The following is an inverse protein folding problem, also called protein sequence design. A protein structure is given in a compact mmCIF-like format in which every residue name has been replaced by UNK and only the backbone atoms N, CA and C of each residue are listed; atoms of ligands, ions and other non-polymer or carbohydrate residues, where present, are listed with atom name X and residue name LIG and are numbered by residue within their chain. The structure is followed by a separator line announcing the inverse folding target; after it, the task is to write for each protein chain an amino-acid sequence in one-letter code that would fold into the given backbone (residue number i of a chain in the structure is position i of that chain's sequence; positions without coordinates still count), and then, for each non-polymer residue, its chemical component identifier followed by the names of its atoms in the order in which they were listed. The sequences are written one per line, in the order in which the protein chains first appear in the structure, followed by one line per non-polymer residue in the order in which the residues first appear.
data_IF_629549204608
#
_entry.id   IF_629549204608
#
_cell.length_a   1.000
_cell.length_b   1.000
_cell.length_c   1.000
_cell.angle_alpha   90.00
_cell.angle_beta   90.00
_cell.angle_gamma   90.00
#
_symmetry.space_group_name_H-M   'P 1'
#
loop_
_entity.id
_entity.type
_entity.pdbx_description
1 polymer ?
#
# COMPACT_ATOMS: atom_id res chain seq x y z
N UNK A 1 0.35 -5.59 5.88
CA UNK A 1 -0.38 -6.86 5.31
C UNK A 1 1.15 -7.14 4.35
N UNK A 2 1.71 -6.05 4.01
CA UNK A 2 2.79 -6.58 2.82
C UNK A 2 3.65 -7.44 3.04
N UNK A 3 3.93 -7.57 4.15
CA UNK A 3 5.35 -8.73 5.02
C UNK A 3 5.01 -9.69 4.86
N UNK A 4 3.01 -10.10 5.28
CA UNK A 4 3.18 -11.09 5.50
C UNK A 4 3.33 -12.64 4.35
N UNK A 5 3.21 -12.31 3.00
CA UNK A 5 3.31 -13.59 2.38
C UNK A 5 5.11 -13.82 2.07
N UNK A 6 5.86 -13.29 2.34
CA UNK A 6 7.19 -13.39 2.45
C UNK A 6 8.03 -13.57 3.54
N UNK A 7 7.01 -13.65 5.06
CA UNK A 7 7.52 -14.01 5.94
C UNK A 7 6.74 -15.46 6.31
N UNK A 8 5.38 -15.95 5.81
CA UNK A 8 4.96 -17.13 5.35
C UNK A 8 5.50 -17.89 4.57
N UNK A 9 6.11 -17.14 3.52
CA UNK A 9 7.33 -18.53 2.87
C UNK A 9 8.83 -18.58 3.50
N UNK A 10 8.84 -17.41 3.95
CA UNK A 10 10.25 -17.54 5.01
C UNK A 10 10.52 -18.86 6.30
N UNK A 11 8.99 -18.92 7.12
CA UNK A 11 8.37 -19.42 7.65
C UNK A 11 8.70 -21.19 6.98
N UNK A 12 7.87 -21.62 6.41
CA UNK A 12 8.07 -22.64 5.18
C UNK A 12 8.73 -23.10 4.65
N UNK A 13 10.16 -22.69 4.31
CA UNK A 13 11.04 -22.84 3.83
C UNK A 13 10.60 -22.32 2.29
N UNK A 14 9.52 -21.41 1.92
CA UNK A 14 9.51 -21.78 0.38
C UNK A 14 10.41 -20.40 0.07
N UNK A 15 10.34 -20.33 -1.58
CA UNK A 15 11.14 -18.93 -2.09
C UNK A 15 9.78 -18.78 -2.81
N UNK A 16 9.38 -17.20 -2.68
CA UNK A 16 8.73 -16.54 -3.40
C UNK A 16 8.65 -16.76 -4.93
N UNK A 17 7.71 -16.56 -5.74
CA UNK A 17 7.95 -16.20 -7.43
C UNK A 17 8.76 -15.29 -7.66
N UNK A 18 9.87 -15.42 -8.76
CA UNK A 18 10.66 -15.03 -8.83
C UNK A 18 10.03 -13.79 -10.09
N UNK A 19 9.24 -14.17 -10.90
CA UNK A 19 8.80 -13.29 -11.82
C UNK A 19 7.36 -12.31 -10.97
N UNK A 20 7.68 -12.33 -9.70
CA UNK A 20 6.20 -11.35 -9.14
C UNK A 20 7.69 -10.40 -7.72
N UNK A 21 7.26 -8.89 -8.63
CA UNK A 21 8.30 -8.01 -7.79
C UNK A 21 7.03 -8.03 -6.30
N UNK A 22 7.34 -8.19 -5.33
CA UNK A 22 7.32 -8.01 -3.89
C UNK A 22 7.57 -6.95 -3.28
N UNK A 23 6.64 -5.60 -2.82
CA UNK A 23 6.95 -4.49 -1.81
C UNK A 23 7.35 -4.81 -0.41
N UNK A 24 6.81 -5.83 0.00
CA UNK A 24 7.02 -6.85 1.23
C UNK A 24 8.15 -7.36 1.51
N UNK A 25 8.48 -7.03 3.21
CA UNK A 25 10.23 -8.04 3.50
C UNK A 25 9.61 -9.49 4.27
N UNK A 26 10.27 -10.21 4.58
CA UNK A 26 9.58 -11.20 5.68
C UNK A 26 10.55 -10.39 7.40
N UNK A 27 9.15 -10.89 7.97
CA UNK A 27 9.60 -10.17 9.25
C UNK A 27 10.08 -11.19 10.12
N UNK A 28 11.00 -12.09 9.58
CA UNK A 28 11.06 -13.19 10.37
C UNK A 28 12.40 -12.89 11.37
N UNK A 29 13.13 -12.22 10.52
CA UNK A 29 14.33 -11.50 11.02
C UNK A 29 13.81 -11.20 12.81
N UNK A 30 12.93 -10.11 12.77
CA UNK A 30 12.40 -8.97 13.83
C UNK A 30 12.05 -10.41 14.64
N UNK A 31 11.30 -11.43 14.28
CA UNK A 31 10.75 -12.23 15.15
C UNK A 31 11.51 -13.04 15.63
N UNK A 32 12.68 -13.63 15.51
CA UNK A 32 13.77 -14.47 16.12
C UNK A 32 14.64 -13.49 16.71
N UNK A 33 15.06 -12.06 16.35
CA UNK A 33 15.82 -11.28 17.20
C UNK A 33 14.77 -9.90 17.32
N UNK A 34 14.46 -9.62 18.86
CA UNK A 34 13.51 -7.77 18.65
C UNK A 34 14.77 -7.16 18.05
N UNK A 35 15.74 -7.33 18.19
CA UNK A 35 17.08 -6.38 18.06
C UNK A 35 17.86 -6.20 16.48
N UNK A 36 16.96 -7.19 15.58
CA UNK A 36 17.79 -7.53 14.56
C UNK A 36 17.60 -5.75 13.44
N UNK A 37 18.39 -5.58 12.87
CA UNK A 37 18.67 -4.62 12.25
C UNK A 37 17.15 -4.28 11.34
N UNK A 38 16.90 -3.53 11.14
CA UNK A 38 15.79 -3.22 10.10
C UNK A 38 15.73 -1.84 9.76
N UNK A 39 16.15 -2.14 8.56
CA UNK A 39 16.43 -0.76 7.46
C UNK A 39 15.03 -0.30 7.69
N UNK A 40 14.77 1.06 7.95
CA UNK A 40 13.71 2.11 7.27
C UNK A 40 12.69 2.05 5.73
N UNK A 41 11.60 2.28 5.45
CA UNK A 41 10.94 2.19 4.64
C UNK A 41 9.74 3.25 3.85
N UNK A 42 9.73 3.85 2.86
CA UNK A 42 8.52 4.02 2.66
C UNK A 42 7.47 3.14 2.79
N UNK A 43 6.46 3.30 3.32
CA UNK A 43 5.02 2.37 2.20
C UNK A 43 4.42 3.27 2.11
N UNK A 44 3.57 3.04 0.68
CA UNK A 44 2.92 3.91 0.07
C UNK A 44 1.23 3.21 0.25
N UNK A 45 0.30 4.00 0.53
CA UNK A 45 -1.43 3.35 0.51
C UNK A 45 -1.91 4.81 -0.33
N UNK A 46 -2.83 4.34 -0.90
CA UNK A 46 -3.79 5.12 -1.84
C UNK A 46 -4.80 4.30 -1.85
N UNK A 47 -6.18 4.89 -1.50
CA UNK A 47 -7.77 4.44 -1.60
C UNK A 47 -7.74 3.35 -3.18
N UNK A 48 -7.09 4.23 -4.65
CA UNK A 48 -7.61 3.26 -5.71
C UNK A 48 -9.33 3.33 -6.02
N UNK A 49 -9.76 4.45 -5.75
CA UNK A 49 -11.24 4.12 -6.04
C UNK A 49 -11.59 5.56 -6.39
N UNK A 50 -12.15 5.77 -7.81
CA UNK A 50 -12.32 6.99 -8.47
C UNK A 50 -14.05 6.11 -9.41
N UNK A 51 -14.75 7.29 -9.75
CA UNK A 51 -15.75 7.17 -10.63
C UNK A 51 -15.54 6.64 -12.37
N UNK A 52 -15.90 5.37 -12.74
CA UNK A 52 -15.46 5.37 -14.32
C UNK A 52 -15.79 6.37 -14.58
N UNK A 53 -14.65 6.71 -15.79
CA UNK A 53 -14.56 7.64 -16.53
C UNK A 53 -14.15 8.78 -16.24
N UNK A 54 -13.46 8.59 -15.44
CA UNK A 54 -12.75 9.64 -14.18
C UNK A 54 -11.05 9.24 -15.07
N UNK A 55 -10.32 10.55 -14.88
CA UNK A 55 -9.04 10.44 -15.28
C UNK A 55 -8.47 10.09 -13.78
N UNK A 56 -7.63 8.79 -13.76
CA UNK A 56 -7.19 8.48 -12.56
C UNK A 56 -5.97 9.47 -11.81
N UNK A 57 -5.66 9.87 -12.89
CA UNK A 57 -4.77 11.17 -12.66
C UNK A 57 -5.13 12.24 -11.76
N UNK A 58 -6.36 12.64 -11.66
CA UNK A 58 -6.60 13.16 -11.04
C UNK A 58 -6.95 12.98 -9.40
N UNK A 59 -7.15 11.69 -9.04
CA UNK A 59 -6.98 11.21 -8.06
C UNK A 59 -5.91 10.69 -6.88
N UNK A 60 -4.67 11.13 -7.96
CA UNK A 60 -2.95 11.12 -7.76
C UNK A 60 -2.65 11.46 -5.93
N UNK A 61 -2.98 12.27 -5.74
CA UNK A 61 -2.53 12.77 -4.08
C UNK A 61 -4.53 13.00 -3.26
N UNK A 62 -5.07 11.71 -3.97
CA UNK A 62 -6.64 11.89 -2.74
C UNK A 62 -6.60 10.84 -2.23
N UNK A 63 -6.38 11.11 -0.70
CA UNK A 63 -6.58 9.89 -0.36
C UNK A 63 -5.34 8.96 -0.03
N UNK A 64 -4.47 9.74 0.33
CA UNK A 64 -3.25 8.65 0.25
C UNK A 64 -2.38 9.39 1.21
N UNK A 65 -1.24 8.13 1.60
CA UNK A 65 -0.32 8.66 2.69
C UNK A 65 0.88 7.64 2.12
N UNK A 66 1.75 8.18 2.64
CA UNK A 66 3.16 7.80 2.65
C UNK A 66 4.13 7.99 4.16
N UNK A 67 4.45 6.62 4.80
CA UNK A 67 4.72 5.85 6.24
C UNK A 67 6.04 5.97 6.02
N UNK A 68 6.79 6.26 6.82
CA UNK A 68 7.95 5.96 7.85
C UNK A 68 8.12 5.58 8.38
N UNK A 69 9.20 5.20 9.37
CA UNK A 69 9.41 5.06 10.86
C UNK A 69 9.44 6.19 11.85
N UNK A 70 9.28 7.30 11.15
CA UNK A 70 9.31 8.13 12.09
C UNK A 70 7.86 9.26 11.85
N UNK A 71 7.96 9.36 10.63
CA UNK A 71 6.68 10.30 10.05
C UNK A 71 5.85 9.61 8.78
N UNK A 72 4.58 10.76 9.10
CA UNK A 72 3.04 9.64 8.20
C UNK A 72 3.21 11.41 6.92
N UNK A 73 3.28 11.30 5.81
CA UNK A 73 3.55 12.08 5.22
C UNK A 73 1.33 12.19 4.43
N UNK A 74 0.48 12.87 4.68
CA UNK A 74 -0.78 12.90 4.20
C UNK A 74 -1.50 13.73 2.75
N UNK A 75 -1.81 12.91 2.31
CA UNK A 75 -2.91 13.73 0.97
C UNK A 75 -1.38 14.63 0.35
N UNK A 76 -0.49 14.45 0.22
CA UNK A 76 0.61 15.65 -0.29
C UNK A 76 1.08 16.78 0.80
N UNK A 77 0.26 16.80 1.47
CA UNK A 77 -0.26 18.39 2.25
C UNK A 77 0.53 18.08 3.71
N UNK A 78 0.44 17.32 4.86
CA UNK A 78 0.64 17.56 5.72
C UNK A 78 1.51 16.34 6.19
N UNK A 79 3.10 16.58 7.46
CA UNK A 79 3.47 15.98 7.58
C UNK A 79 3.59 15.48 9.40
N UNK A 80 3.32 14.43 9.85
CA UNK A 80 2.93 14.18 11.01
C UNK A 80 4.44 13.23 11.71
N UNK A 81 4.59 13.33 12.85
CA UNK A 81 5.64 12.55 13.69
C UNK A 81 5.23 11.60 14.05
N UNK A 82 4.95 10.44 13.75
CA UNK A 82 3.95 9.14 14.64
C UNK A 82 4.47 9.23 16.33
N UNK A 83 5.60 9.37 16.64
CA UNK A 83 5.81 8.43 17.88
C UNK A 83 5.45 9.89 18.90
N UNK A 84 5.37 11.01 18.62
CA UNK A 84 4.99 11.81 19.80
C UNK A 84 3.97 12.45 19.53
N UNK A 85 3.02 12.21 18.17
CA UNK A 85 2.09 12.67 18.02
C UNK A 85 1.24 11.56 17.14
N UNK A 86 0.72 10.94 17.85
CA UNK A 86 0.22 9.53 17.32
C UNK A 86 -1.50 10.09 16.97
N UNK A 87 -2.15 10.84 17.10
CA UNK A 87 -3.23 11.13 16.72
C UNK A 87 -3.49 12.13 15.52
N UNK A 88 -2.29 12.92 15.11
CA UNK A 88 -2.09 13.23 13.83
C UNK A 88 -2.72 14.97 14.04
N UNK A 89 -2.36 15.57 15.13
CA UNK A 89 -3.10 16.52 15.16
C UNK A 89 -2.19 17.78 15.32
N UNK A 90 -1.14 17.90 14.68
CA UNK A 90 0.12 18.68 14.45
C UNK A 90 0.58 18.51 13.17
N UNK A 91 0.82 19.28 12.32
CA UNK A 91 1.27 19.26 11.03
C UNK A 91 2.82 19.89 11.81
N UNK A 92 3.61 19.38 10.57
CA UNK A 92 5.09 19.45 11.02
C UNK A 92 5.80 19.96 9.70
N UNK A 93 5.10 19.63 8.98
CA UNK A 93 6.11 19.90 7.60
C UNK A 93 6.94 20.81 7.03
N UNK A 94 6.38 22.11 7.95
CA UNK A 94 6.88 23.57 7.86
C UNK A 94 8.39 23.45 8.76
N UNK A 95 8.56 22.36 9.52
CA UNK A 95 10.01 21.70 10.16
C UNK A 95 10.59 21.47 9.73
N UNK A 96 10.22 20.54 8.38
CA UNK A 96 11.32 19.41 8.02
C UNK A 96 10.53 19.40 6.71
N UNK A 97 11.04 20.35 5.61
CA UNK A 97 10.60 20.65 4.39
C UNK A 97 11.81 19.86 3.80
N UNK A 98 12.88 19.23 3.43
CA UNK A 98 13.53 18.44 2.86
C UNK A 98 12.92 16.97 3.05
N UNK A 99 11.91 16.60 4.31
CA UNK A 99 11.14 15.34 4.09
C UNK A 99 10.43 15.11 3.17
N UNK A 100 9.98 16.56 3.12
CA UNK A 100 8.26 16.73 2.58
C UNK A 100 8.99 16.05 1.37
N UNK A 101 10.09 17.22 0.60
CA UNK A 101 10.67 16.98 -0.81
C UNK A 101 10.73 15.05 -1.30
N UNK A 102 10.92 15.16 0.14
CA UNK A 102 11.85 13.62 -0.21
C UNK A 102 10.82 12.35 -0.13
N UNK A 103 9.51 12.98 0.40
CA UNK A 103 8.61 11.98 0.81
C UNK A 103 7.66 11.92 -0.29
N UNK A 104 7.75 13.08 -1.14
CA UNK A 104 6.36 13.86 -2.58
C UNK A 104 7.61 13.15 -4.01
N UNK A 105 8.82 12.74 -3.65
CA UNK A 105 9.43 12.54 -5.04
C UNK A 105 9.05 11.12 -4.92
N UNK A 106 9.44 10.41 -3.79
CA UNK A 106 9.28 8.72 -3.64
C UNK A 106 8.06 8.32 -4.09
N UNK A 107 6.60 9.13 -3.57
CA UNK A 107 5.14 9.07 -3.85
C UNK A 107 5.03 8.99 -5.24
N UNK A 108 5.76 10.03 -5.82
CA UNK A 108 5.75 10.59 -7.52
C UNK A 108 6.06 9.08 -8.05
N UNK A 109 7.53 8.89 -7.74
CA UNK A 109 7.98 7.37 -8.44
C UNK A 109 7.00 6.73 -8.79
N UNK A 110 6.55 6.19 -6.77
CA UNK A 110 5.86 4.93 -6.83
C UNK A 110 4.21 5.10 -7.62
N UNK A 111 3.99 6.08 -7.79
CA UNK A 111 2.62 6.71 -8.23
C UNK A 111 2.58 6.24 -9.80
N UNK A 112 3.82 6.16 -10.68
CA UNK A 112 4.23 6.34 -12.26
C UNK A 112 4.25 5.00 -11.94
N UNK A 113 4.92 3.87 -11.47
CA UNK A 113 5.10 2.27 -11.67
C UNK A 113 3.70 1.57 -11.05
N UNK A 114 2.86 2.09 -10.34
CA UNK A 114 1.76 1.73 -10.17
C UNK A 114 0.73 1.76 -10.95
N UNK A 115 0.51 3.33 -11.15
CA UNK A 115 -0.83 3.74 -12.05
C UNK A 115 -1.04 3.07 -13.45
N UNK A 116 -0.32 2.25 -14.33
CA UNK A 116 -0.82 1.30 -15.09
C UNK A 116 -1.34 -0.39 -14.43
N UNK A 117 -1.42 -0.48 -13.20
CA UNK A 117 -1.91 -1.33 -12.87
C UNK A 117 -3.77 -1.40 -11.67
N UNK A 118 -3.39 0.39 -11.78
CA UNK A 118 -4.44 0.34 -11.38
C UNK A 118 -5.68 0.73 -12.01
N UNK A 119 -5.74 0.40 -13.65
CA UNK A 119 -6.53 0.96 -14.40
C UNK A 119 -7.49 -0.29 -14.94
N UNK A 120 -8.19 -1.20 -14.31
CA UNK A 120 -8.96 -2.11 -15.04
C UNK A 120 -10.46 -1.88 -15.02
N UNK A 121 -10.50 -0.86 -16.17
CA UNK A 121 -11.43 -0.38 -16.88
C UNK A 121 -12.44 -1.19 -17.40
N UNK A 122 -12.37 -2.52 -17.23
CA UNK A 122 -13.05 -3.58 -18.01
C UNK A 122 -14.66 -2.59 -18.03
N UNK A 123 -15.25 -2.38 -18.67
CA UNK A 123 -16.69 -1.92 -18.58
C UNK A 123 -17.22 -3.19 -18.03
N UNK A 124 -17.10 -3.66 -16.81
CA UNK A 124 -18.14 -4.95 -16.05
C UNK A 124 -19.51 -4.23 -15.65
N UNK A 125 -20.38 -4.28 -16.86
CA UNK A 125 -21.70 -4.26 -16.96
C UNK A 125 -22.58 -5.36 -16.36
N UNK A 126 -21.73 -6.24 -15.72
CA UNK A 126 -22.16 -7.57 -14.98
C UNK A 126 -21.60 -7.26 -13.29
N UNK A 127 -22.39 -7.49 -12.54
CA UNK A 127 -21.80 -7.49 -11.23
C UNK A 127 -21.18 -8.89 -10.91
N UNK A 128 -19.67 -8.25 -10.56
CA UNK A 128 -19.18 -9.64 -10.49
C UNK A 128 -19.56 -10.56 -9.01
N UNK A 129 -19.61 -12.01 -10.11
CA UNK A 129 -20.40 -13.03 -8.99
C UNK A 129 -19.29 -13.96 -8.27
N UNK A 130 -19.15 -13.57 -7.48
CA UNK A 130 -18.29 -14.92 -6.49
C UNK A 130 -18.60 -16.23 -6.65
N UNK A 131 -17.69 -16.62 -7.58
CA UNK A 131 -17.65 -18.00 -8.57
C UNK A 131 -17.86 -19.22 -7.44
N UNK A 132 -17.51 -19.24 -6.18
CA UNK A 132 -17.50 -20.03 -5.26
C UNK A 132 -19.28 -20.15 -4.57
N UNK A 133 -20.02 -18.34 -4.54
CA UNK A 133 -21.39 -18.40 -4.30
C UNK A 133 -22.40 -19.13 -5.53
N UNK A 134 -21.94 -18.73 -6.49
CA UNK A 134 -22.46 -19.23 -7.92
C UNK A 134 -22.69 -20.88 -7.97
N UNK A 135 -21.22 -21.28 -7.77
CA UNK A 135 -21.09 -22.93 -7.46
C UNK A 135 -21.52 -23.23 -6.41
N UNK A 136 -21.92 -23.08 -5.14
CA UNK A 136 -22.64 -23.31 -4.15
C UNK A 136 -24.51 -22.93 -4.50
N UNK A 137 -25.06 -21.96 -4.69
CA UNK A 137 -26.19 -22.25 -5.34
C UNK A 137 -26.71 -23.52 -6.19
N UNK A 138 -25.50 -23.82 -7.75
CA UNK A 138 -25.65 -24.95 -8.54
C UNK A 138 -25.94 -26.08 -8.17
N UNK A 139 -25.62 -26.24 -6.49
CA UNK A 139 -25.85 -27.87 -6.30
C UNK A 139 -26.85 -27.89 -5.44
N UNK A 140 -28.38 -26.77 -5.56
CA UNK A 140 -29.58 -27.04 -5.29
C UNK A 140 -30.46 -26.11 -6.46
N UNK A 141 -30.07 -26.66 -7.72
CA UNK A 141 -31.00 -26.49 -9.25
C UNK A 141 -31.32 -28.00 -9.83
N UNK A 142 -31.63 -28.58 -8.48
CA UNK A 142 -32.62 -29.69 -9.13
C UNK A 142 -34.01 -29.98 -9.37
#
# INVERSE_FOLDING_TARGET
HLDLFPTFCALAGATPPADKKLDGRSLLPLMQSPQAHWEDRMLFTHVGRWKPGTDPDSSKYVQCAVRTSRFRFDNNSALYEIASDPMEKKDVSAKYPDEVARTRTAYDAWWTDVRPCMENESPQNVPAQNPYKTAYWQQFEH
#
